data_IF_675854843573
#
_entry.id   IF_675854843573
#
_cell.length_a   1.000
_cell.length_b   1.000
_cell.length_c   1.000
_cell.angle_alpha   90.00
_cell.angle_beta   90.00
_cell.angle_gamma   90.00
#
_symmetry.space_group_name_H-M   'P 1'
#
loop_
_entity.id
_entity.type
_entity.pdbx_description
1 polymer ?
#
# COMPACT_ATOMS: atom_id res chain seq x y z
N UNK A 1 -30.58 17.41 12.51
CA UNK A 1 -30.01 16.39 12.68
C UNK A 1 -30.37 14.69 12.19
N UNK A 2 -31.24 14.17 12.50
CA UNK A 2 -31.63 12.98 12.35
C UNK A 2 -32.19 12.66 10.82
N UNK A 3 -32.65 13.99 9.91
CA UNK A 3 -32.63 13.96 8.32
C UNK A 3 -31.76 13.99 7.97
N UNK A 4 -30.64 14.86 8.17
CA UNK A 4 -28.97 15.02 7.78
C UNK A 4 -28.46 13.80 7.67
N UNK A 5 -28.00 13.27 8.86
CA UNK A 5 -27.65 12.04 8.83
C UNK A 5 -28.68 10.43 7.67
N UNK A 6 -29.87 11.09 7.75
CA UNK A 6 -30.82 9.78 6.65
C UNK A 6 -30.33 10.36 5.56
N UNK A 7 -30.06 11.36 5.17
CA UNK A 7 -29.74 12.09 3.76
C UNK A 7 -28.23 11.16 3.20
N UNK A 8 -27.25 11.84 4.32
CA UNK A 8 -26.25 11.02 4.36
C UNK A 8 -25.76 9.85 4.03
N UNK A 9 -26.77 8.77 4.94
CA UNK A 9 -26.59 7.14 4.85
C UNK A 9 -26.82 6.89 3.44
N UNK A 10 -28.42 7.67 3.35
CA UNK A 10 -28.69 7.55 1.73
C UNK A 10 -28.21 7.58 0.58
N UNK A 11 -27.70 8.61 0.77
CA UNK A 11 -26.61 8.80 -0.36
C UNK A 11 -25.28 7.89 -0.73
N UNK A 12 -24.89 7.57 1.09
CA UNK A 12 -24.14 6.54 0.96
C UNK A 12 -24.30 5.36 -0.09
N UNK A 13 -25.82 5.06 0.60
CA UNK A 13 -25.73 3.57 0.22
C UNK A 13 -26.42 3.93 -1.40
N UNK A 14 -26.78 4.70 -1.75
CA UNK A 14 -27.19 4.86 -3.01
C UNK A 14 -26.04 4.67 -3.73
N UNK A 15 -25.06 5.56 -3.46
CA UNK A 15 -23.72 5.55 -4.46
C UNK A 15 -23.06 4.19 -4.19
N UNK A 16 -23.63 3.17 -3.15
CA UNK A 16 -22.71 1.98 -3.10
C UNK A 16 -23.15 0.94 -3.97
N UNK A 17 -24.43 1.28 -4.19
CA UNK A 17 -25.77 0.07 -5.16
C UNK A 17 -25.06 0.66 -6.24
N UNK A 18 -24.77 1.93 -6.30
CA UNK A 18 -25.07 2.48 -8.06
C UNK A 18 -23.39 1.87 -8.81
N UNK A 19 -22.37 1.31 -7.97
CA UNK A 19 -21.20 0.94 -8.56
C UNK A 19 -21.22 -0.49 -9.19
N UNK A 20 -20.58 -0.90 -10.58
CA UNK A 20 -20.28 -1.58 -10.76
C UNK A 20 -19.71 -2.78 -9.66
N UNK A 21 -21.00 -4.29 -9.85
CA UNK A 21 -20.80 -4.93 -8.96
C UNK A 21 -20.64 -4.80 -7.22
N UNK A 22 -21.71 -4.46 -6.71
CA UNK A 22 -21.99 -3.69 -5.27
C UNK A 22 -21.61 -4.62 -4.58
N UNK A 23 -21.85 -5.96 -4.83
CA UNK A 23 -21.65 -6.82 -3.91
C UNK A 23 -20.22 -7.18 -3.56
N UNK A 24 -19.63 -8.02 -4.78
CA UNK A 24 -18.60 -7.60 -5.40
C UNK A 24 -17.44 -6.83 -4.12
N UNK A 25 -17.68 -5.72 -4.47
CA UNK A 25 -16.97 -4.45 -4.34
C UNK A 25 -17.09 -4.69 -2.73
N UNK A 26 -18.09 -5.15 -1.79
CA UNK A 26 -18.63 -4.92 -0.47
C UNK A 26 -18.13 -6.04 0.24
N UNK A 27 -17.71 -7.48 -0.41
CA UNK A 27 -16.97 -8.43 -0.27
C UNK A 27 -15.36 -8.18 -0.21
N UNK A 28 -14.71 -7.54 -1.43
CA UNK A 28 -13.30 -6.88 -1.30
C UNK A 28 -12.93 -5.91 -0.22
N UNK A 29 -13.79 -5.25 0.12
CA UNK A 29 -13.92 -4.25 0.95
C UNK A 29 -13.75 -4.58 2.25
N UNK A 30 -14.82 -6.20 2.59
CA UNK A 30 -14.61 -6.87 3.84
C UNK A 30 -13.60 -7.76 4.18
N UNK A 31 -12.76 -8.13 2.67
CA UNK A 31 -11.40 -9.02 2.52
C UNK A 31 -10.27 -7.72 3.59
N UNK A 32 -10.68 -6.90 2.83
CA UNK A 32 -8.96 -5.65 2.79
C UNK A 32 -9.51 -4.50 4.01
N UNK A 33 -10.54 -4.78 4.84
CA UNK A 33 -11.00 -4.36 5.82
C UNK A 33 -10.50 -4.49 7.44
N UNK A 34 -11.31 -5.92 7.26
CA UNK A 34 -11.97 -6.86 7.88
C UNK A 34 -10.71 -7.77 8.54
N UNK A 35 -10.67 -8.56 7.55
CA UNK A 35 -10.34 -9.86 7.69
C UNK A 35 -8.38 -9.78 7.06
N UNK A 36 -8.19 -8.86 6.68
CA UNK A 36 -6.74 -8.25 6.55
C UNK A 36 -6.37 -8.23 7.69
N UNK A 37 -7.15 -7.44 9.01
CA UNK A 37 -6.97 -7.01 10.33
C UNK A 37 -6.70 -8.21 10.84
N UNK A 38 -7.84 -8.94 11.02
CA UNK A 38 -7.76 -10.43 11.48
C UNK A 38 -6.39 -11.34 11.52
N UNK A 39 -6.13 -11.57 9.93
CA UNK A 39 -5.23 -12.09 9.76
C UNK A 39 -3.56 -11.88 10.46
N UNK A 40 -3.63 -10.35 9.95
CA UNK A 40 -1.87 -9.63 10.83
C UNK A 40 -2.12 -10.28 12.37
N UNK A 41 -3.40 -10.91 13.08
CA UNK A 41 -2.88 -10.62 14.50
C UNK A 41 -2.20 -11.61 14.32
N UNK A 42 -2.85 -13.36 13.85
CA UNK A 42 -2.19 -14.46 13.93
C UNK A 42 -0.48 -14.23 13.68
N UNK A 43 -0.44 -15.54 14.12
CA UNK A 43 1.04 -15.84 14.10
C UNK A 43 2.33 -15.72 13.04
N UNK A 44 1.09 -16.13 11.91
CA UNK A 44 1.73 -16.28 10.55
C UNK A 44 1.73 -15.31 9.54
N UNK A 45 3.03 -14.67 9.28
CA UNK A 45 3.39 -13.34 8.57
C UNK A 45 2.69 -13.60 7.26
N UNK A 46 1.93 -13.19 6.84
CA UNK A 46 1.49 -12.90 5.09
C UNK A 46 2.47 -11.89 4.55
N UNK A 47 2.85 -12.18 3.50
CA UNK A 47 3.64 -11.31 2.87
C UNK A 47 3.24 -9.83 2.47
N UNK A 48 2.72 -9.09 3.28
CA UNK A 48 1.83 -7.87 3.45
C UNK A 48 3.09 -6.84 3.23
N UNK A 49 2.59 -5.70 2.10
CA UNK A 49 3.37 -4.66 2.12
C UNK A 49 3.65 -4.14 3.04
N UNK A 50 4.70 -3.08 3.51
CA UNK A 50 5.45 -2.14 4.16
C UNK A 50 4.35 -1.20 4.56
N UNK A 51 3.18 -1.16 3.81
CA UNK A 51 2.35 0.44 4.03
C UNK A 51 1.34 -0.17 4.94
N UNK A 52 0.87 -1.30 5.04
CA UNK A 52 -0.04 -2.07 5.62
C UNK A 52 0.38 -2.40 7.26
N UNK A 53 2.09 -1.82 7.74
CA UNK A 53 2.50 -1.79 9.15
C UNK A 53 2.06 -0.63 9.40
N UNK A 54 2.58 -0.60 11.18
CA UNK A 54 2.70 1.25 11.55
C UNK A 54 3.93 1.99 10.88
N UNK A 55 3.85 3.28 11.05
CA UNK A 55 4.95 3.72 10.79
C UNK A 55 6.12 4.20 12.16
N UNK A 56 7.43 3.97 11.65
CA UNK A 56 8.19 3.80 12.55
C UNK A 56 8.58 4.93 12.65
N UNK A 57 9.08 5.55 14.46
CA UNK A 57 8.86 6.59 14.91
C UNK A 57 9.99 7.54 14.28
N UNK A 58 11.07 6.62 13.87
CA UNK A 58 12.22 7.42 13.33
C UNK A 58 11.90 7.99 11.80
N UNK A 59 10.92 7.27 11.34
CA UNK A 59 10.75 8.00 9.59
C UNK A 59 9.33 9.09 9.73
N UNK A 60 8.38 9.37 11.49
CA UNK A 60 7.78 10.00 11.83
C UNK A 60 8.33 11.07 12.04
N UNK A 61 9.08 11.15 12.76
CA UNK A 61 10.42 12.21 13.15
C UNK A 61 10.91 12.84 11.66
N UNK A 62 11.58 12.14 10.92
CA UNK A 62 12.35 12.57 10.16
C UNK A 62 11.37 13.34 8.54
N UNK A 63 10.17 12.94 8.48
CA UNK A 63 10.04 13.59 7.35
C UNK A 63 8.26 14.19 7.74
N UNK A 64 7.51 14.55 9.54
CA UNK A 64 6.44 15.11 9.61
C UNK A 64 6.83 15.87 10.83
N UNK A 65 7.66 16.03 11.37
CA UNK A 65 8.09 16.68 12.50
C UNK A 65 7.84 18.08 12.33
N UNK A 66 7.71 18.77 11.10
CA UNK A 66 7.51 20.52 10.71
C UNK A 66 5.62 20.02 10.59
N UNK A 67 4.87 19.39 10.70
CA UNK A 67 3.78 19.09 10.20
C UNK A 67 3.37 19.25 11.65
N UNK A 68 3.53 17.86 11.95
CA UNK A 68 3.33 17.33 13.76
C UNK A 68 3.88 18.88 14.67
N UNK A 69 4.72 19.45 14.63
CA UNK A 69 4.88 21.09 15.20
C UNK A 69 3.42 21.84 15.23
N UNK A 70 3.40 22.09 13.88
CA UNK A 70 2.12 23.07 13.41
C UNK A 70 0.86 22.32 13.54
N UNK A 71 0.56 21.14 13.98
CA UNK A 71 -0.51 20.62 14.34
C UNK A 71 -0.74 20.22 15.60
N UNK A 72 0.42 19.86 16.30
CA UNK A 72 0.09 20.17 18.14
C UNK A 72 -0.10 21.62 18.44
N UNK A 73 0.59 22.69 17.98
CA UNK A 73 0.83 23.78 18.00
C UNK A 73 -0.80 24.49 17.40
N UNK A 74 -1.95 24.26 16.84
CA UNK A 74 -3.28 24.20 16.68
C UNK A 74 -3.79 24.06 17.58
N UNK A 75 -3.56 22.26 17.99
CA UNK A 75 -4.42 21.73 19.40
C UNK A 75 -3.92 22.74 20.42
N UNK A 76 -2.85 23.02 20.77
CA UNK A 76 -2.09 24.31 22.04
C UNK A 76 -3.13 25.54 21.77
N UNK A 77 -3.53 26.09 20.68
CA UNK A 77 -3.95 27.44 20.26
C UNK A 77 -5.51 26.96 20.84
N UNK A 78 -6.13 26.20 20.09
CA UNK A 78 -7.17 25.51 20.47
C UNK A 78 -7.92 25.31 21.79
N UNK A 79 -6.78 24.83 22.67
CA UNK A 79 -6.96 24.93 24.24
C UNK A 79 -7.65 25.91 24.52
N UNK A 80 -5.65 26.87 24.49
CA UNK A 80 -5.56 28.26 25.35
C UNK A 80 -6.95 29.08 24.49
N UNK A 81 -7.69 29.30 23.48
CA UNK A 81 -7.72 30.17 23.07
C UNK A 81 -9.67 29.87 23.13
N UNK A 82 -9.75 28.75 23.78
CA UNK A 82 -11.39 28.56 23.42
C UNK A 82 -12.52 28.73 23.39
N UNK A 83 -12.37 30.43 23.77
CA UNK A 83 -13.35 31.63 24.40
C UNK A 83 -13.63 32.41 22.54
N UNK A 84 -12.63 32.58 21.69
CA UNK A 84 -12.34 33.07 20.53
C UNK A 84 -13.16 31.99 19.37
N UNK A 85 -13.08 30.69 19.51
CA UNK A 85 -13.40 29.76 18.79
C UNK A 85 -15.10 29.22 19.52
N UNK A 86 -15.39 29.66 20.62
CA UNK A 86 -17.02 29.57 21.14
C UNK A 86 -17.75 30.53 20.39
N UNK A 87 -17.52 31.66 20.19
CA UNK A 87 -17.88 32.82 19.24
C UNK A 87 -18.63 32.34 17.72
N UNK A 88 -17.37 31.18 17.12
CA UNK A 88 -17.67 31.14 15.89
C UNK A 88 -18.98 30.33 15.43
N UNK A 89 -19.23 30.77 14.03
CA UNK A 89 -20.98 30.02 13.62
C UNK A 89 -20.80 27.91 14.03
N UNK A 90 -21.81 27.95 14.30
CA UNK A 90 -22.06 26.37 14.36
C UNK A 90 -21.14 25.29 13.45
N UNK A 91 -21.36 25.65 12.35
CA UNK A 91 -20.91 24.85 10.69
C UNK A 91 -19.35 24.91 11.01
N UNK A 92 -18.56 25.91 11.12
CA UNK A 92 -17.45 26.23 11.53
C UNK A 92 -16.75 25.99 12.40
N UNK A 93 -17.54 26.10 13.71
CA UNK A 93 -16.75 25.11 14.73
C UNK A 93 -16.96 23.59 14.73
N UNK A 94 -17.87 22.93 13.81
CA UNK A 94 -18.38 21.38 13.51
C UNK A 94 -16.77 21.12 12.71
N UNK A 95 -16.76 21.94 11.90
CA UNK A 95 -15.81 21.69 10.55
C UNK A 95 -14.05 21.33 11.71
N UNK A 96 -13.66 22.49 12.60
CA UNK A 96 -12.71 22.30 13.66
C UNK A 96 -12.87 21.18 13.98
N UNK A 97 -13.86 21.04 15.19
CA UNK A 97 -13.80 19.50 15.93
C UNK A 97 -13.90 18.22 15.18
N UNK A 98 -14.74 18.29 13.83
CA UNK A 98 -14.65 16.84 12.94
C UNK A 98 -12.93 16.99 12.52
N UNK A 99 -12.29 18.04 12.16
CA UNK A 99 -10.64 18.39 10.98
C UNK A 99 -9.90 17.70 12.77
N UNK A 100 -9.96 17.86 13.79
CA UNK A 100 -9.19 17.77 15.11
C UNK A 100 -9.51 16.26 14.95
N UNK A 101 -10.56 15.60 15.20
CA UNK A 101 -10.91 14.35 15.82
C UNK A 101 -10.65 13.42 14.59
N UNK A 102 -10.69 13.39 13.52
CA UNK A 102 -10.51 12.59 12.12
C UNK A 102 -8.99 12.90 12.16
N UNK A 103 -8.32 14.09 12.11
CA UNK A 103 -6.68 13.97 12.06
C UNK A 103 -6.06 12.95 13.43
N UNK A 104 -6.44 13.14 14.39
CA UNK A 104 -6.01 12.26 15.87
C UNK A 104 -6.46 11.03 15.62
N UNK A 105 -7.68 10.89 15.09
CA UNK A 105 -7.84 9.38 14.87
C UNK A 105 -7.19 8.34 13.43
N UNK A 106 -6.32 9.27 12.58
CA UNK A 106 -5.93 8.90 11.66
C UNK A 106 -4.39 9.23 12.12
N UNK A 107 -3.79 9.84 12.64
CA UNK A 107 -2.62 10.16 13.43
C UNK A 107 -2.16 8.50 14.48
N UNK A 108 -3.40 8.44 15.26
CA UNK A 108 -3.81 7.00 15.98
C UNK A 108 -3.37 5.72 15.25
N UNK A 109 -4.03 5.92 13.83
CA UNK A 109 -3.98 4.52 13.46
C UNK A 109 -2.57 4.46 12.56
N UNK A 110 -2.18 5.63 12.05
CA UNK A 110 -0.94 5.83 11.10
C UNK A 110 0.04 5.13 12.32
N UNK A 111 0.51 5.28 13.74
CA UNK A 111 1.14 4.83 14.49
C UNK A 111 0.87 3.79 14.90
N UNK A 112 -0.26 3.19 14.91
CA UNK A 112 -0.73 1.68 15.85
C UNK A 112 -1.25 0.78 15.14
N UNK A 113 -1.45 1.33 14.00
CA UNK A 113 -2.48 0.13 12.87
C UNK A 113 -1.45 0.00 11.53
N UNK A 114 -1.50 0.81 10.39
CA UNK A 114 -0.54 1.16 9.34
C UNK A 114 -0.65 2.44 8.66
N UNK A 115 0.91 2.71 8.53
CA UNK A 115 1.23 3.58 7.99
C UNK A 115 0.79 4.43 7.05
N UNK A 116 0.28 3.59 6.09
CA UNK A 116 -1.07 4.47 5.12
C UNK A 116 -2.15 4.90 5.51
N UNK A 117 -2.60 5.18 7.14
CA UNK A 117 -3.73 5.99 7.36
C UNK A 117 -2.87 7.98 7.52
N UNK A 118 -1.75 8.26 7.22
CA UNK A 118 -1.23 9.10 7.14
C UNK A 118 -2.07 9.67 5.57
N UNK A 119 -2.05 9.20 5.10
CA UNK A 119 -2.86 9.51 4.00
C UNK A 119 -4.20 10.84 4.06
N UNK A 120 -4.36 10.05 5.21
CA UNK A 120 -5.83 11.15 5.95
C UNK A 120 -5.84 11.84 7.03
N UNK A 121 -4.63 11.58 7.95
CA UNK A 121 -3.66 12.54 8.98
C UNK A 121 -3.49 14.01 8.65
N UNK A 122 -2.87 14.06 7.43
CA UNK A 122 -2.24 14.85 6.40
C UNK A 122 -3.29 15.69 6.03
N UNK A 123 -4.51 15.63 4.96
CA UNK A 123 -5.49 16.05 5.21
C UNK A 123 -6.41 16.78 6.05
N UNK A 124 -6.38 15.93 7.27
CA UNK A 124 -7.71 16.57 8.15
C UNK A 124 -6.96 17.22 8.85
N UNK A 125 -5.54 17.05 9.18
CA UNK A 125 -4.89 17.86 10.25
C UNK A 125 -4.56 19.44 9.26
N UNK A 126 -4.43 19.28 7.84
CA UNK A 126 -4.28 20.47 7.50
C UNK A 126 -5.52 21.53 7.29
N UNK A 127 -6.36 20.74 7.43
CA UNK A 127 -8.02 21.64 7.35
C UNK A 127 -7.85 22.15 8.91
N UNK A 128 -7.76 21.44 9.95
CA UNK A 128 -7.54 21.91 11.49
C UNK A 128 -6.46 22.93 11.60
N UNK A 129 -5.18 22.96 10.92
CA UNK A 129 -4.72 23.96 11.46
C UNK A 129 -5.00 25.35 10.19
N UNK A 130 -5.68 25.09 9.31
CA UNK A 130 -5.86 26.43 8.42
C UNK A 130 -7.19 26.74 8.83
N UNK A 131 -8.40 26.38 9.66
CA UNK A 131 -9.28 26.63 10.37
C UNK A 131 -8.78 27.51 11.39
N UNK A 132 -7.95 26.97 12.43
CA UNK A 132 -7.38 27.77 13.60
C UNK A 132 -6.59 28.52 12.90
N UNK A 133 -5.80 28.89 12.22
CA UNK A 133 -5.10 30.30 11.97
C UNK A 133 -6.21 31.06 10.76
N UNK A 134 -6.93 30.77 10.52
CA UNK A 134 -8.23 31.59 10.11
C UNK A 134 -8.69 32.55 11.44
N UNK A 135 -9.02 31.52 12.67
CA UNK A 135 -9.54 32.23 13.57
C UNK A 135 -8.88 33.41 14.35
N UNK A 136 -7.54 32.95 14.26
CA UNK A 136 -6.39 34.19 15.26
C UNK A 136 -6.06 35.08 14.24
N UNK A 137 -5.86 34.52 12.73
CA UNK A 137 -5.99 36.29 11.93
C UNK A 137 -6.74 37.05 11.97
N UNK A 138 -7.93 36.40 12.25
CA UNK A 138 -9.27 37.38 12.34
C UNK A 138 -9.66 38.22 13.95
N UNK A 139 -9.05 37.72 14.37
CA UNK A 139 -9.63 37.99 16.07
C UNK A 139 -8.67 37.84 17.09
N UNK A 140 -7.58 37.86 16.78
CA UNK A 140 -6.33 37.96 17.84
C UNK A 140 -5.74 38.63 17.68
N UNK A 141 -5.63 39.59 16.52
CA UNK A 141 -4.50 40.41 15.94
C UNK A 141 -3.28 40.06 16.55
N UNK A 142 -2.97 39.07 15.64
CA UNK A 142 -1.63 38.13 15.68
C UNK A 142 -0.57 39.81 15.62
N UNK A 143 0.55 39.52 16.43
CA UNK A 143 1.69 40.45 15.89
C UNK A 143 2.39 40.66 14.62
N UNK A 144 2.34 41.98 14.13
CA UNK A 144 2.64 41.23 12.24
C UNK A 144 3.74 40.73 12.20
N UNK A 145 4.84 40.59 13.28
CA UNK A 145 6.05 39.34 13.64
C UNK A 145 5.95 37.85 13.31
N UNK A 146 4.37 38.06 14.45
CA UNK A 146 3.97 36.31 14.25
C UNK A 146 3.42 35.91 12.80
N UNK A 147 2.31 37.30 12.16
CA UNK A 147 1.94 36.56 10.64
C UNK A 147 3.10 36.86 9.92
N UNK A 148 3.95 37.31 10.36
CA UNK A 148 4.95 37.44 9.14
C UNK A 148 5.83 35.82 8.63
N UNK A 149 6.12 35.36 10.23
CA UNK A 149 6.33 34.25 10.79
C UNK A 149 6.18 33.10 10.06
N UNK A 150 4.74 33.59 10.63
CA UNK A 150 3.74 31.91 9.65
C UNK A 150 3.66 31.99 8.48
N UNK A 151 3.52 33.47 7.34
CA UNK A 151 3.68 33.60 6.33
C UNK A 151 5.01 32.91 5.64
N UNK A 152 5.80 33.31 6.48
CA UNK A 152 7.14 32.60 6.09
C UNK A 152 7.88 31.01 5.73
N UNK A 153 7.20 30.60 7.16
CA UNK A 153 6.94 28.89 7.37
C UNK A 153 5.83 28.79 6.50
N UNK A 154 5.00 29.03 5.83
CA UNK A 154 4.20 28.60 4.63
C UNK A 154 5.11 28.24 3.81
N UNK A 155 5.47 29.47 3.38
CA UNK A 155 6.24 29.56 2.07
C UNK A 155 7.79 28.95 1.73
N UNK A 156 8.06 28.22 2.91
CA UNK A 156 9.31 27.58 3.71
C UNK A 156 8.44 25.89 2.99
N UNK A 157 7.56 26.08 3.65
CA UNK A 157 7.28 24.72 3.29
C UNK A 157 6.91 24.29 2.20
N UNK A 158 5.58 25.46 0.87
CA UNK A 158 5.63 25.16 -0.33
C UNK A 158 6.59 24.67 -1.40
N UNK A 159 7.95 25.56 -0.97
CA UNK A 159 9.17 25.46 -1.70
C UNK A 159 10.03 24.70 -1.21
N UNK A 160 10.15 23.75 0.40
CA UNK A 160 11.03 22.86 0.57
C UNK A 160 10.00 21.30 0.19
N UNK A 161 8.76 21.22 0.57
CA UNK A 161 8.13 19.98 0.32
C UNK A 161 8.56 19.54 -1.21
N UNK A 162 7.88 20.10 -2.39
CA UNK A 162 8.07 20.04 -3.53
C UNK A 162 9.75 19.34 -4.01
N UNK A 163 10.32 20.35 -3.68
CA UNK A 163 12.15 20.18 -3.44
C UNK A 163 12.99 18.55 -3.27
N UNK A 164 12.26 18.22 -2.04
CA UNK A 164 12.66 17.14 -1.61
C UNK A 164 11.68 16.17 -1.77
N UNK A 165 10.46 16.25 -2.33
CA UNK A 165 9.79 15.23 -3.14
C UNK A 165 10.52 15.16 -4.29
N UNK A 166 10.95 15.71 -5.33
CA UNK A 166 11.95 16.09 -6.33
C UNK A 166 12.64 14.93 -6.26
N UNK A 167 13.39 14.97 -5.08
CA UNK A 167 14.75 14.21 -4.56
C UNK A 167 14.58 12.64 -4.49
N UNK A 168 13.53 12.62 -3.48
CA UNK A 168 12.99 11.25 -3.38
C UNK A 168 12.24 10.44 -4.78
N UNK A 169 11.75 11.40 -5.60
CA UNK A 169 11.38 10.60 -6.71
C UNK A 169 12.70 10.18 -7.42
N UNK A 170 13.51 10.76 -7.75
CA UNK A 170 14.61 10.86 -8.45
C UNK A 170 15.93 9.53 -7.84
N UNK A 171 15.68 9.34 -6.64
CA UNK A 171 16.02 8.26 -6.08
C UNK A 171 15.65 7.23 -6.09
N UNK A 172 14.48 7.30 -5.92
CA UNK A 172 13.20 6.05 -5.01
C UNK A 172 12.24 5.73 -6.30
N UNK A 173 11.92 6.35 -6.55
CA UNK A 173 10.75 6.10 -7.94
C UNK A 173 11.16 4.43 -8.76
N UNK A 174 10.07 4.27 -9.26
CA UNK A 174 10.69 2.79 -9.94
C UNK A 174 10.33 3.05 -10.92
N UNK A 175 12.06 2.48 -12.44
CA UNK A 175 11.37 2.98 -13.77
C UNK A 175 10.14 2.55 -14.45
N UNK A 176 10.08 3.72 -15.04
CA UNK A 176 8.23 2.96 -16.11
C UNK A 176 9.50 1.93 -16.96
N UNK A 177 10.40 1.52 -17.26
CA UNK A 177 11.33 0.23 -18.55
C UNK A 177 11.15 -0.87 -17.28
N UNK A 178 11.16 -1.00 -15.96
CA UNK A 178 11.58 -1.80 -15.21
C UNK A 178 10.55 -2.85 -15.43
N UNK A 179 11.40 -4.25 -15.90
CA UNK A 179 10.75 -5.28 -17.00
C UNK A 179 10.58 -5.07 -17.89
N UNK A 180 10.45 -4.52 -18.17
CA UNK A 180 10.07 -4.24 -19.94
C UNK A 180 10.60 -4.94 -20.83
N UNK A 181 12.22 -5.52 -20.69
CA UNK A 181 12.32 -6.55 -21.53
C UNK A 181 11.91 -8.03 -21.65
N UNK A 182 11.86 -8.37 -20.20
CA UNK A 182 11.26 -9.59 -19.93
C UNK A 182 9.92 -9.62 -20.71
N UNK A 183 9.21 -8.67 -20.29
CA UNK A 183 7.32 -8.50 -20.03
C UNK A 183 7.36 -8.38 -21.64
N UNK A 184 7.90 -7.97 -22.49
CA UNK A 184 7.98 -7.88 -24.03
C UNK A 184 8.42 -8.98 -25.01
N UNK A 185 9.47 -10.04 -23.82
CA UNK A 185 9.55 -10.79 -24.64
C UNK A 185 8.80 -11.81 -24.62
N UNK A 186 7.87 -12.07 -23.02
CA UNK A 186 6.82 -12.70 -22.89
C UNK A 186 6.01 -12.37 -23.55
N UNK A 187 5.40 -11.28 -24.17
CA UNK A 187 4.14 -10.88 -25.02
C UNK A 187 4.82 -11.42 -25.98
N UNK A 188 5.41 -11.42 -26.36
CA UNK A 188 5.85 -11.61 -28.33
C UNK A 188 6.40 -12.97 -28.48
N UNK A 189 6.39 -13.97 -27.08
CA UNK A 189 7.10 -15.73 -27.53
C UNK A 189 6.30 -16.39 -26.83
N UNK A 190 5.12 -16.29 -26.28
CA UNK A 190 4.28 -16.72 -25.41
C UNK A 190 2.56 -16.79 -26.40
N UNK A 191 1.74 -17.54 -25.87
CA UNK A 191 0.02 -17.27 -26.11
C UNK A 191 -0.47 -16.60 -25.60
N UNK A 192 -1.53 -16.05 -25.69
CA UNK A 192 -2.71 -15.57 -25.19
C UNK A 192 -3.14 -16.44 -23.94
N UNK A 193 -3.26 -16.19 -22.70
CA UNK A 193 -3.25 -16.62 -21.22
C UNK A 193 -2.56 -17.68 -20.98
N UNK A 194 -1.05 -18.20 -21.55
CA UNK A 194 -0.42 -18.45 -20.93
C UNK A 194 0.08 -18.07 -19.33
N UNK A 195 0.23 -18.86 -18.90
CA UNK A 195 0.27 -18.39 -17.21
C UNK A 195 2.01 -18.06 -16.74
N UNK A 196 2.26 -17.26 -16.48
CA UNK A 196 3.27 -16.40 -15.82
C UNK A 196 3.15 -16.26 -14.18
N UNK A 197 4.37 -17.10 -13.59
CA UNK A 197 4.39 -17.52 -12.55
C UNK A 197 5.00 -16.49 -12.21
N UNK A 198 4.75 -15.34 -11.71
CA UNK A 198 5.54 -14.33 -10.82
C UNK A 198 5.76 -14.12 -9.46
N UNK A 199 7.12 -14.41 -9.00
CA UNK A 199 7.33 -14.36 -7.50
C UNK A 199 6.82 -13.48 -6.70
N UNK A 200 7.03 -12.56 -7.22
CA UNK A 200 6.73 -11.27 -6.33
C UNK A 200 5.33 -10.88 -6.87
N UNK A 201 4.16 -11.25 -6.22
CA UNK A 201 2.82 -9.99 -6.37
C UNK A 201 3.14 -8.23 -6.75
N UNK A 202 4.22 -7.51 -6.08
CA UNK A 202 4.57 -6.04 -6.50
C UNK A 202 5.16 -6.38 -7.81
N UNK A 203 5.67 -7.67 -8.20
CA UNK A 203 6.33 -7.33 -9.68
C UNK A 203 4.98 -7.00 -10.98
N UNK A 204 3.45 -8.06 -10.31
CA UNK A 204 2.40 -7.49 -11.49
C UNK A 204 2.45 -6.30 -12.48
N UNK A 205 2.34 -5.04 -11.58
CA UNK A 205 1.97 -3.67 -12.69
C UNK A 205 3.18 -3.54 -13.68
N UNK A 206 4.41 -4.24 -13.08
CA UNK A 206 5.45 -3.61 -14.33
C UNK A 206 5.38 -4.64 -15.20
N UNK A 207 5.31 -6.20 -15.37
CA UNK A 207 4.90 -6.97 -16.08
C UNK A 207 3.58 -7.10 -17.15
N UNK A 208 2.74 -6.53 -16.66
CA UNK A 208 1.17 -6.23 -17.06
C UNK A 208 1.31 -5.10 -18.05
N UNK A 209 1.67 -3.83 -17.57
CA UNK A 209 2.01 -2.47 -18.18
C UNK A 209 2.38 -2.71 -19.91
N UNK A 210 4.04 -4.05 -19.67
CA UNK A 210 4.60 -3.68 -21.17
C UNK A 210 4.02 -5.18 -21.35
N UNK A 211 3.29 -6.17 -20.93
CA UNK A 211 2.45 -7.10 -21.21
C UNK A 211 1.35 -7.50 -20.88
N UNK A 212 0.15 -7.32 -21.05
CA UNK A 212 -1.26 -7.42 -20.84
C UNK A 212 -2.16 -9.13 -21.64
N UNK A 213 -1.15 -9.63 -22.09
CA UNK A 213 -1.32 -10.66 -23.15
C UNK A 213 -1.41 -12.21 -22.00
N UNK A 214 -0.77 -12.29 -21.14
CA UNK A 214 -0.11 -13.29 -20.23
C UNK A 214 -1.25 -13.10 -19.17
N UNK A 215 -1.44 -14.18 -17.94
CA UNK A 215 -2.06 -13.95 -16.89
C UNK A 215 -0.98 -14.23 -15.69
N UNK A 216 -0.90 -13.61 -15.19
CA UNK A 216 -0.02 -13.44 -13.78
C UNK A 216 -0.91 -14.21 -12.38
N UNK A 217 -0.15 -14.43 -11.91
CA UNK A 217 -0.35 -15.43 -10.44
C UNK A 217 -0.63 -14.42 -9.42
N UNK A 218 0.23 -13.14 -9.04
CA UNK A 218 -0.15 -12.33 -8.30
C UNK A 218 -0.35 -10.84 -8.89
N UNK A 219 -0.99 -10.07 -8.17
CA UNK A 219 -0.87 -8.78 -8.68
C UNK A 219 -1.63 -7.83 -7.51
N UNK A 220 -2.20 -8.52 -6.58
CA UNK A 220 -3.22 -8.14 -5.94
C UNK A 220 -2.22 -7.80 -4.53
N UNK A 221 -2.66 -7.64 -2.77
CA UNK A 221 -2.08 -7.71 -1.36
C UNK A 221 -2.56 -9.60 -1.32
N UNK A 222 -1.20 -9.67 -0.76
CA UNK A 222 -1.58 -11.35 -0.77
C UNK A 222 -2.92 -11.76 -0.15
N UNK A 223 -3.33 -11.14 1.29
CA UNK A 223 -4.72 -11.49 1.64
C UNK A 223 -5.35 -12.06 0.43
N UNK A 224 -5.75 -11.79 -0.50
CA UNK A 224 -6.72 -11.79 -1.53
C UNK A 224 -6.09 -13.26 -2.48
N UNK A 225 -5.40 -13.21 -2.59
CA UNK A 225 -4.50 -15.05 -2.60
C UNK A 225 -4.75 -15.74 -1.63
N UNK A 226 -4.49 -15.51 -0.49
CA UNK A 226 -4.69 -16.67 1.11
C UNK A 226 -6.54 -17.07 1.05
N UNK A 227 -7.40 -15.71 0.84
CA UNK A 227 -9.04 -15.99 0.91
C UNK A 227 -9.54 -16.51 0.10
N UNK A 228 -8.76 -16.28 -1.24
CA UNK A 228 -9.41 -17.50 -2.18
C UNK A 228 -8.88 -18.83 -2.26
N UNK A 229 -7.65 -19.09 -2.03
CA UNK A 229 -7.39 -20.41 -1.73
C UNK A 229 -5.95 -20.69 -1.10
N UNK A 230 -5.68 -20.90 0.21
CA UNK A 230 -5.06 -20.88 1.30
C UNK A 230 -3.83 -21.64 1.50
N UNK A 231 -4.32 -22.53 0.71
CA UNK A 231 -3.30 -24.22 0.20
C UNK A 231 -2.12 -23.24 -0.53
N UNK A 232 -3.13 -22.88 -1.83
CA UNK A 232 -1.83 -22.26 -3.02
C UNK A 232 -1.60 -20.91 -3.00
N UNK A 233 -2.11 -20.35 -1.44
CA UNK A 233 -1.08 -19.30 -1.21
C UNK A 233 -0.26 -19.50 -0.66
N UNK A 234 -0.25 -20.92 0.65
CA UNK A 234 1.29 -21.59 0.96
C UNK A 234 2.07 -22.06 0.33
N UNK A 235 1.36 -22.33 -0.93
CA UNK A 235 2.72 -22.99 -1.76
C UNK A 235 3.40 -22.07 -2.13
N UNK A 236 2.50 -20.96 -3.01
CA UNK A 236 3.18 -19.65 -3.36
C UNK A 236 4.31 -18.65 -2.43
N UNK A 237 3.77 -18.57 -1.19
CA UNK A 237 4.58 -17.93 0.27
C UNK A 237 5.97 -18.24 0.16
N UNK A 238 6.11 -19.29 0.01
CA UNK A 238 7.36 -19.96 0.55
C UNK A 238 8.51 -19.73 -0.99
N UNK A 239 7.99 -19.99 -2.04
CA UNK A 239 8.64 -19.90 -3.12
C UNK A 239 8.62 -17.99 -3.52
N UNK A 240 7.73 -17.18 -3.03
CA UNK A 240 7.93 -15.76 -3.04
C UNK A 240 8.35 -15.05 -2.07
N UNK A 241 8.64 -15.73 -1.11
CA UNK A 241 9.31 -15.27 -0.21
C UNK A 241 11.19 -15.92 0.06
N UNK A 242 11.39 -16.85 -1.11
CA UNK A 242 12.83 -17.25 -1.24
C UNK A 242 13.08 -18.05 -0.17
N UNK A 243 12.40 -19.04 0.74
CA UNK A 243 12.72 -19.28 1.71
C UNK A 243 12.84 -21.36 1.82
N UNK A 244 12.05 -21.55 0.28
CA UNK A 244 12.58 -22.71 -0.39
C UNK A 244 12.60 -22.84 -2.01
N UNK A 245 13.33 -24.22 -1.87
CA UNK A 245 13.51 -24.12 -3.47
C UNK A 245 12.67 -25.39 -4.11
N UNK A 246 13.81 -26.20 -4.05
CA UNK A 246 13.05 -27.99 -4.86
C UNK A 246 11.95 -27.92 -4.39
N UNK A 247 11.19 -27.87 -3.28
CA UNK A 247 10.13 -28.36 -2.46
C UNK A 247 9.63 -27.02 -1.83
N UNK A 248 7.70 -27.14 -1.70
CA UNK A 248 7.23 -25.98 -1.06
C UNK A 248 6.12 -27.03 -0.60
N UNK A 249 4.95 -26.05 0.28
CA UNK A 249 4.02 -26.96 0.82
C UNK A 249 2.95 -25.96 1.03
N UNK A 250 1.81 -26.70 1.12
CA UNK A 250 0.32 -26.03 1.45
C UNK A 250 -0.40 -25.41 2.63
N UNK A 251 0.43 -25.55 3.72
CA UNK A 251 0.32 -25.03 4.79
C UNK A 251 1.76 -24.12 5.67
N UNK A 252 0.94 -23.14 7.03
CA UNK A 252 2.23 -22.03 7.02
C UNK A 252 3.25 -22.82 7.85
N UNK A 253 2.56 -23.94 8.29
CA UNK A 253 4.32 -24.87 8.75
C UNK A 253 4.06 -26.34 8.43
N UNK A 254 4.85 -26.45 7.87
CA UNK A 254 5.37 -27.89 6.66
C UNK A 254 6.00 -28.79 7.63
N UNK A 255 5.20 -29.89 7.57
CA UNK A 255 5.68 -31.09 8.10
C UNK A 255 6.77 -31.94 6.72
N UNK A 256 7.29 -33.48 6.80
CA UNK A 256 8.56 -33.40 5.83
C UNK A 256 7.13 -34.81 5.26
N UNK A 257 6.33 -34.52 5.19
CA UNK A 257 4.85 -35.51 4.43
C UNK A 257 3.95 -34.21 3.82
N UNK A 258 4.00 -33.66 3.96
CA UNK A 258 3.45 -31.94 3.24
C UNK A 258 4.06 -32.04 2.21
N UNK A 259 5.34 -31.85 1.84
CA UNK A 259 6.17 -31.60 0.74
C UNK A 259 5.97 -31.49 -0.49
N UNK A 260 5.46 -30.59 -1.60
CA UNK A 260 5.47 -31.36 -3.01
C UNK A 260 6.31 -30.61 -3.76
N UNK A 261 6.61 -31.64 -4.81
CA UNK A 261 7.97 -30.82 -5.83
C UNK A 261 7.57 -29.71 -6.26
N UNK A 262 8.78 -28.45 -6.52
CA UNK A 262 8.05 -27.27 -7.02
C UNK A 262 7.68 -27.11 -7.96
N UNK A 263 8.55 -28.10 -9.24
CA UNK A 263 8.10 -28.15 -10.64
C UNK A 263 7.06 -28.65 -10.61
N UNK A 264 6.15 -29.63 -9.70
CA UNK A 264 5.36 -30.30 -10.07
C UNK A 264 4.27 -29.07 -9.39
N UNK A 265 4.45 -28.55 -8.41
CA UNK A 265 3.11 -27.62 -8.01
C UNK A 265 3.12 -26.69 -9.36
N UNK A 266 4.48 -25.80 -9.67
CA UNK A 266 4.10 -24.70 -10.76
C UNK A 266 3.82 -25.66 -11.81
N UNK A 267 3.97 -26.62 -12.48
CA UNK A 267 3.33 -27.01 -13.71
C UNK A 267 1.85 -27.63 -13.99
N UNK A 268 1.44 -28.44 -12.22
CA UNK A 268 -0.15 -29.05 -12.15
C UNK A 268 -0.61 -27.87 -11.64
N UNK A 269 -0.42 -27.30 -10.24
CA UNK A 269 -1.48 -26.32 -9.70
C UNK A 269 -1.02 -24.95 -10.35
N UNK A 270 -0.44 -24.77 -10.36
CA UNK A 270 -0.53 -23.22 -10.98
C UNK A 270 -0.38 -23.44 -12.51
N UNK A 271 -0.81 -24.07 -13.02
CA UNK A 271 -0.82 -23.98 -14.92
C UNK A 271 0.46 -23.59 -15.21
N UNK A 272 1.33 -22.83 -14.86
CA UNK A 272 2.39 -21.94 -14.95
C UNK A 272 3.20 -22.43 -16.33
N UNK A 273 3.18 -21.73 -17.27
CA UNK A 273 3.98 -22.21 -18.43
C UNK A 273 5.78 -21.34 -18.39
N UNK A 274 5.72 -20.21 -17.59
CA UNK A 274 6.56 -19.05 -17.34
C UNK A 274 7.09 -19.07 -15.79
N UNK A 275 8.25 -18.71 -15.35
CA UNK A 275 8.39 -18.18 -14.03
C UNK A 275 8.74 -17.06 -14.77
N UNK A 276 8.96 -16.26 -13.94
CA UNK A 276 9.87 -14.78 -13.67
C UNK A 276 9.72 -14.89 -12.30
N UNK A 277 11.10 -13.87 -12.47
CA UNK A 277 11.68 -13.75 -11.23
C UNK A 277 12.63 -12.34 -11.12
N UNK A 278 12.80 -11.60 -10.35
CA UNK A 278 13.85 -10.41 -9.87
C UNK A 278 15.11 -10.98 -9.59
N UNK A 279 16.28 -11.19 -9.63
CA UNK A 279 17.38 -11.90 -9.28
C UNK A 279 18.17 -11.99 -7.81
N UNK A 280 17.84 -10.80 -7.61
CA UNK A 280 18.11 -10.05 -5.97
C UNK A 280 17.13 -10.24 -4.91
N UNK A 281 15.44 -10.01 -5.52
CA UNK A 281 14.76 -10.43 -4.20
C UNK A 281 14.48 -11.84 -4.30
N UNK A 282 14.87 -12.82 -5.31
CA UNK A 282 14.87 -14.57 -4.97
C UNK A 282 15.89 -15.09 -5.66
N UNK A 283 17.10 -15.04 -4.81
CA UNK A 283 18.79 -15.60 -5.36
C UNK A 283 18.45 -17.31 -5.39
N UNK A 284 17.37 -17.93 -4.29
CA UNK A 284 17.71 -19.15 -3.84
C UNK A 284 16.97 -19.62 -5.21
N UNK A 285 15.83 -19.60 -5.47
CA UNK A 285 15.07 -19.95 -6.71
C UNK A 285 15.43 -19.55 -8.13
N UNK A 286 16.27 -18.44 -8.75
CA UNK A 286 17.23 -18.43 -9.35
C UNK A 286 18.35 -19.58 -9.42
N UNK A 287 18.98 -19.59 -8.45
CA UNK A 287 19.50 -21.04 -8.81
C UNK A 287 19.31 -22.12 -8.92
N UNK A 288 18.27 -22.56 -7.96
CA UNK A 288 17.06 -23.62 -8.28
C UNK A 288 17.17 -23.78 -9.81
N UNK A 289 16.53 -23.11 -10.57
CA UNK A 289 15.94 -23.03 -11.85
C UNK A 289 17.35 -23.00 -12.35
N UNK A 290 18.48 -22.28 -12.66
CA UNK A 290 19.53 -22.76 -12.97
C UNK A 290 20.20 -23.98 -12.89
N UNK A 291 19.92 -24.65 -12.31
CA UNK A 291 20.89 -25.93 -11.67
C UNK A 291 19.86 -27.44 -12.56
N UNK A 292 18.43 -26.75 -12.54
CA UNK A 292 17.67 -27.85 -13.16
C UNK A 292 17.39 -27.48 -14.72
N UNK A 293 17.85 -28.18 -15.79
CA UNK A 293 17.70 -27.34 -16.90
C UNK A 293 17.24 -28.63 -17.33
N UNK A 294 16.90 -29.67 -16.85
CA UNK A 294 15.74 -30.95 -17.52
C UNK A 294 14.36 -30.22 -17.17
N UNK A 295 13.75 -29.77 -16.36
CA UNK A 295 12.46 -28.97 -16.03
C UNK A 295 12.48 -27.81 -16.42
N UNK A 296 13.35 -26.69 -16.16
CA UNK A 296 13.66 -25.16 -16.92
C UNK A 296 14.10 -24.91 -18.35
N UNK A 297 13.69 -24.03 -19.33
CA UNK A 297 14.39 -23.51 -19.68
C UNK A 297 14.94 -22.05 -19.49
N UNK A 298 16.05 -21.76 -19.67
CA UNK A 298 16.38 -20.28 -19.75
C UNK A 298 15.80 -19.11 -20.76
N UNK A 299 15.40 -18.46 -20.62
CA UNK A 299 14.86 -17.53 -21.74
C UNK A 299 15.19 -15.93 -22.05
N UNK A 300 15.19 -15.35 -21.00
CA UNK A 300 15.72 -14.64 -20.65
C UNK A 300 16.62 -14.25 -19.50
N UNK A 301 17.61 -13.55 -19.51
CA UNK A 301 18.98 -13.58 -18.38
C UNK A 301 19.28 -12.04 -18.44
N UNK A 302 18.74 -10.84 -18.19
CA UNK A 302 19.36 -9.74 -17.71
C UNK A 302 19.85 -9.54 -16.14
N UNK A 303 20.91 -8.28 -16.17
CA UNK A 303 21.29 -8.52 -14.65
C UNK A 303 20.60 -8.16 -13.84
N UNK A 304 19.50 -7.90 -13.51
CA UNK A 304 18.36 -8.24 -12.86
C UNK A 304 17.29 -9.02 -12.86
N UNK A 305 17.08 -9.54 -13.65
CA UNK A 305 15.48 -10.33 -14.05
C UNK A 305 15.71 -11.63 -15.07
N UNK A 306 15.46 -12.70 -14.19
CA UNK A 306 15.45 -13.74 -15.57
C UNK A 306 13.57 -14.55 -15.61
N UNK A 307 13.62 -14.93 -16.88
CA UNK A 307 12.42 -15.72 -17.46
C UNK A 307 13.05 -17.23 -17.44
N UNK A 308 12.24 -18.22 -17.16
CA UNK A 308 12.43 -19.69 -16.97
C UNK A 308 10.92 -20.26 -18.34
N UNK A 309 11.40 -20.49 -19.10
CA UNK A 309 9.92 -21.57 -19.25
C UNK A 309 10.25 -23.49 -18.98
N UNK A 310 8.52 -23.61 -18.14
CA UNK A 310 8.51 -24.63 -17.43
C UNK A 310 8.40 -25.76 -18.94
N UNK A 311 9.27 -27.15 -18.69
CA UNK A 311 9.53 -27.74 -20.19
C UNK A 311 8.13 -29.18 -19.80
#
# INVERSE_FOLDING_TARGET
MWREGLILLAGTITGWLLRPNPVGSLKLAYIQVVQLMLEKQNDFSLLFGRELFPLAPQTLFQNFSGFMLLWLLAVGVLIWSRHHFKNQTLQFRTLIYSGMILSVIFFLLTILVARRAHDFWIPFGTIFIAAIFSVIMAQAKLRPTVAGIVVLVFFFLLVYTPWRNSISLEERAISPDKFKEAALWLKNNSQPGDIVFNLRWSDFPMLFFWNDKNYYIGGMDPIFQYVYNPEMYWRFHYLSADEVTKYTCPAPACTKEMLEDTYMVLKNNFKAKYVFLEKQRNPLIYYYLESTPENYQKKIDTVAEAVYEIK
#
